data_IF_519011146328
#
_entry.id   IF_519011146328
#
_cell.length_a   1.000
_cell.length_b   1.000
_cell.length_c   1.000
_cell.angle_alpha   90.00
_cell.angle_beta   90.00
_cell.angle_gamma   90.00
#
_symmetry.space_group_name_H-M   'P 1'
#
loop_
_entity.id
_entity.type
_entity.pdbx_description
1 polymer ?
#
# COMPACT_ATOMS: atom_id res chain seq x y z
N UNK A 1 35.72 -32.87 35.94
CA UNK A 1 36.91 -32.74 36.74
C UNK A 1 37.73 -33.82 35.47
N UNK A 2 38.45 -33.43 34.41
CA UNK A 2 38.78 -34.22 33.77
C UNK A 2 40.69 -34.93 34.43
N UNK A 3 40.67 -36.10 33.93
CA UNK A 3 41.79 -36.57 33.97
C UNK A 3 42.99 -36.13 33.30
N UNK A 4 44.38 -35.78 34.14
CA UNK A 4 44.88 -35.08 32.59
C UNK A 4 45.71 -36.44 31.82
N UNK A 5 45.58 -37.38 32.38
CA UNK A 5 46.89 -38.40 31.67
C UNK A 5 46.04 -39.30 30.37
N UNK A 6 44.90 -38.87 29.91
CA UNK A 6 44.58 -38.90 27.97
C UNK A 6 43.67 -38.11 27.62
N UNK A 7 44.06 -37.70 26.82
CA UNK A 7 43.34 -36.76 25.65
C UNK A 7 42.41 -36.93 25.14
N UNK A 8 41.70 -38.61 25.09
CA UNK A 8 40.79 -38.91 24.41
C UNK A 8 39.58 -38.96 25.84
N UNK A 9 39.75 -38.81 26.82
CA UNK A 9 38.62 -39.00 28.02
C UNK A 9 37.31 -38.05 27.74
N UNK A 10 37.38 -36.98 26.80
CA UNK A 10 36.47 -36.26 26.57
C UNK A 10 35.04 -36.55 25.18
N UNK A 11 36.04 -37.52 24.39
CA UNK A 11 35.19 -38.08 23.37
C UNK A 11 33.93 -39.37 24.29
N UNK A 12 34.97 -40.08 25.18
CA UNK A 12 34.21 -40.84 26.05
C UNK A 12 32.97 -40.82 26.85
N UNK A 13 33.88 -39.20 27.74
CA UNK A 13 32.27 -38.68 28.32
C UNK A 13 31.46 -38.05 27.60
N UNK A 14 31.72 -37.44 26.51
CA UNK A 14 30.43 -37.02 25.25
C UNK A 14 29.55 -38.15 24.95
N UNK A 15 29.87 -39.05 24.77
CA UNK A 15 29.44 -40.10 24.09
C UNK A 15 28.63 -40.93 25.31
N UNK A 16 29.43 -41.07 26.76
CA UNK A 16 28.41 -41.26 27.59
C UNK A 16 27.14 -40.30 28.05
N UNK A 17 27.36 -39.24 28.12
CA UNK A 17 26.23 -37.99 28.83
C UNK A 17 25.49 -38.47 27.38
N UNK A 18 25.79 -38.44 26.11
CA UNK A 18 24.95 -38.36 24.77
C UNK A 18 23.57 -39.76 25.18
N UNK A 19 24.10 -40.56 25.88
CA UNK A 19 23.22 -41.69 25.48
C UNK A 19 22.10 -41.55 27.38
N UNK A 20 22.99 -41.19 28.15
CA UNK A 20 22.68 -40.79 29.31
C UNK A 20 22.21 -39.50 30.46
N UNK A 21 21.67 -38.92 29.71
CA UNK A 21 21.87 -37.00 29.75
C UNK A 21 20.90 -36.98 31.23
N UNK A 22 20.53 -38.28 31.52
CA UNK A 22 19.93 -37.85 33.62
C UNK A 22 20.62 -38.48 34.31
N UNK A 23 21.89 -38.46 34.02
CA UNK A 23 23.03 -38.66 35.11
C UNK A 23 23.77 -37.17 35.73
N UNK A 24 23.76 -37.13 36.87
CA UNK A 24 24.15 -35.90 38.02
C UNK A 24 25.74 -35.78 37.47
N UNK A 25 26.49 -36.59 36.34
CA UNK A 25 27.93 -36.33 36.11
C UNK A 25 27.67 -35.36 34.63
N UNK A 26 26.61 -35.53 34.20
CA UNK A 26 26.48 -34.66 32.76
C UNK A 26 25.70 -33.38 32.91
N UNK A 27 25.17 -33.04 34.06
CA UNK A 27 24.46 -31.59 34.61
C UNK A 27 24.94 -30.90 34.13
N UNK A 28 24.62 -29.63 33.32
CA UNK A 28 25.03 -28.19 33.06
C UNK A 28 25.09 -27.91 34.41
N UNK A 29 26.10 -26.55 34.16
CA UNK A 29 26.90 -25.71 35.26
C UNK A 29 25.67 -25.35 35.89
N UNK A 30 24.70 -25.05 35.60
CA UNK A 30 22.97 -24.48 35.72
C UNK A 30 22.55 -25.48 37.29
N UNK A 31 23.44 -26.51 37.25
CA UNK A 31 22.69 -27.72 37.97
C UNK A 31 21.41 -28.50 37.62
N UNK A 32 20.59 -28.66 36.22
CA UNK A 32 20.06 -29.43 35.63
C UNK A 32 20.36 -30.20 34.66
N UNK A 33 19.79 -31.34 34.19
CA UNK A 33 20.17 -31.65 32.60
C UNK A 33 20.16 -31.47 31.43
N UNK A 34 20.00 -31.74 30.56
CA UNK A 34 19.81 -31.18 28.97
C UNK A 34 18.86 -32.32 28.93
N UNK A 35 17.77 -31.99 27.84
CA UNK A 35 16.79 -32.80 27.69
C UNK A 35 16.97 -33.30 26.64
N UNK A 36 17.79 -33.28 25.39
CA UNK A 36 17.96 -33.99 24.81
C UNK A 36 18.77 -33.22 23.97
N UNK A 37 19.85 -34.24 23.46
CA UNK A 37 21.66 -33.66 22.74
C UNK A 37 21.01 -32.64 21.66
N UNK A 38 19.56 -33.04 20.63
CA UNK A 38 19.67 -32.03 19.54
C UNK A 38 19.44 -30.78 19.86
N UNK A 39 18.85 -29.96 21.09
CA UNK A 39 19.25 -28.90 21.50
C UNK A 39 20.29 -28.12 21.36
N UNK A 40 21.93 -29.22 21.45
CA UNK A 40 23.12 -27.91 21.70
C UNK A 40 23.89 -29.23 20.30
N UNK A 41 23.43 -30.12 19.51
CA UNK A 41 24.14 -30.98 18.26
C UNK A 41 23.58 -30.92 16.87
N UNK A 42 23.61 -30.51 15.91
CA UNK A 42 22.48 -30.69 14.81
C UNK A 42 23.71 -31.45 13.49
N UNK A 43 22.71 -31.15 12.83
CA UNK A 43 22.98 -32.58 11.34
C UNK A 43 23.66 -33.59 11.77
N UNK A 44 23.09 -34.10 12.37
CA UNK A 44 23.41 -35.76 12.53
C UNK A 44 22.26 -36.74 12.08
N UNK A 45 22.99 -37.67 11.81
CA UNK A 45 21.27 -38.84 10.92
C UNK A 45 21.17 -40.01 12.38
N UNK A 46 19.71 -39.96 13.06
CA UNK A 46 19.53 -40.99 13.53
C UNK A 46 20.28 -40.77 15.37
N UNK A 47 21.02 -41.67 15.90
CA UNK A 47 21.52 -41.40 17.06
C UNK A 47 23.17 -41.35 16.89
N UNK A 48 23.75 -41.33 15.86
CA UNK A 48 24.94 -40.65 15.37
C UNK A 48 25.70 -39.78 15.65
N UNK A 49 25.62 -39.14 17.18
CA UNK A 49 25.69 -37.97 17.17
C UNK A 49 27.33 -36.95 16.94
N UNK A 50 28.28 -38.16 17.25
CA UNK A 50 29.48 -37.61 16.50
C UNK A 50 29.83 -36.96 15.25
N UNK A 51 28.71 -37.45 14.86
CA UNK A 51 28.45 -37.18 13.16
C UNK A 51 28.18 -35.71 12.91
N UNK A 52 27.93 -34.75 13.97
CA UNK A 52 26.89 -33.60 14.06
C UNK A 52 27.87 -32.44 13.17
N UNK A 53 27.31 -31.90 12.58
CA UNK A 53 27.95 -30.84 11.40
C UNK A 53 27.73 -29.20 12.13
N UNK A 54 26.67 -29.37 12.80
CA UNK A 54 26.56 -27.99 14.33
C UNK A 54 26.58 -27.95 15.41
N UNK A 55 26.83 -26.96 16.39
CA UNK A 55 26.94 -26.73 17.47
C UNK A 55 25.80 -25.35 17.57
N UNK A 56 24.61 -25.85 18.58
CA UNK A 56 24.08 -25.08 18.79
C UNK A 56 24.17 -24.55 20.18
N UNK A 57 23.82 -23.11 20.45
CA UNK A 57 24.25 -22.72 21.80
C UNK A 57 22.73 -21.59 21.84
N UNK A 58 22.10 -22.23 23.09
CA UNK A 58 20.71 -21.81 23.33
C UNK A 58 20.70 -20.39 24.74
N UNK A 59 20.84 -19.50 24.82
CA UNK A 59 20.87 -18.56 26.09
C UNK A 59 19.59 -17.68 26.54
N UNK A 60 19.13 -18.43 27.30
CA UNK A 60 17.75 -18.52 27.87
C UNK A 60 18.02 -17.20 28.59
N UNK A 61 17.09 -16.13 27.86
CA UNK A 61 16.50 -15.11 28.48
C UNK A 61 15.57 -15.04 29.15
N UNK A 62 15.30 -13.93 30.42
CA UNK A 62 14.16 -13.61 31.13
C UNK A 62 13.20 -12.78 30.50
N UNK A 63 12.11 -13.20 29.90
CA UNK A 63 11.26 -12.18 29.58
C UNK A 63 10.02 -11.62 30.51
N UNK A 64 9.68 -10.59 30.36
CA UNK A 64 8.95 -9.30 31.50
C UNK A 64 7.77 -8.90 30.46
N UNK A 65 6.68 -9.21 31.04
CA UNK A 65 5.70 -8.43 30.32
C UNK A 65 5.76 -6.65 30.82
N UNK A 66 6.44 -6.48 31.69
CA UNK A 66 6.78 -4.74 31.88
C UNK A 66 7.81 -4.21 31.17
N UNK A 67 7.36 -3.24 30.32
CA UNK A 67 8.50 -2.68 29.30
C UNK A 67 9.66 -2.26 30.03
N UNK A 68 9.77 -1.55 30.78
CA UNK A 68 10.52 -0.90 31.86
C UNK A 68 11.36 -2.22 32.17
N UNK A 69 11.02 -3.14 32.55
CA UNK A 69 12.13 -4.48 32.77
C UNK A 69 12.16 -5.19 31.25
N UNK A 70 11.76 -5.13 30.29
CA UNK A 70 12.11 -5.55 28.92
C UNK A 70 13.68 -5.02 28.94
N UNK A 71 13.50 -3.67 29.07
CA UNK A 71 14.91 -2.44 28.33
C UNK A 71 16.24 -3.57 28.49
N UNK A 72 16.82 -3.54 29.51
CA UNK A 72 17.56 -4.78 30.00
C UNK A 72 18.08 -5.49 29.40
N UNK A 73 17.20 -6.46 29.38
CA UNK A 73 17.44 -7.43 28.08
C UNK A 73 17.28 -7.15 26.79
N UNK A 74 16.78 -5.86 26.64
CA UNK A 74 16.49 -5.70 25.05
C UNK A 74 18.55 -5.00 24.68
N UNK A 75 18.95 -4.15 25.79
CA UNK A 75 19.97 -4.07 25.71
C UNK A 75 21.46 -4.76 25.52
N UNK A 76 21.21 -5.80 26.80
CA UNK A 76 22.04 -7.06 25.88
C UNK A 76 22.30 -7.40 25.19
N UNK A 77 20.84 -8.37 24.41
CA UNK A 77 20.79 -8.54 23.16
C UNK A 77 21.07 -7.85 21.75
N UNK A 78 21.46 -6.63 21.97
CA UNK A 78 21.81 -5.34 21.28
C UNK A 78 23.34 -5.63 20.68
N UNK A 79 24.09 -5.45 21.95
CA UNK A 79 25.29 -5.54 21.98
C UNK A 79 26.03 -7.11 22.00
N UNK A 80 24.94 -8.49 22.10
CA UNK A 80 25.46 -9.49 21.68
C UNK A 80 25.36 -9.81 20.52
N UNK A 81 24.37 -9.18 19.61
CA UNK A 81 23.75 -9.30 17.82
C UNK A 81 25.61 -9.05 17.38
N UNK A 82 25.74 -7.28 17.88
CA UNK A 82 26.68 -6.45 17.98
C UNK A 82 27.81 -7.59 17.54
N UNK A 83 28.04 -7.79 18.83
CA UNK A 83 29.82 -8.62 18.98
C UNK A 83 30.09 -10.04 18.15
N UNK A 84 28.54 -10.46 18.03
CA UNK A 84 28.41 -11.60 17.14
C UNK A 84 28.73 -11.32 15.66
N UNK A 85 28.15 -10.21 15.14
CA UNK A 85 28.40 -9.49 13.82
C UNK A 85 30.10 -8.94 13.86
N UNK A 86 30.45 -8.60 14.61
CA UNK A 86 32.28 -8.69 14.58
C UNK A 86 32.84 -9.51 14.78
N UNK A 87 32.42 -10.73 15.29
CA UNK A 87 33.26 -11.91 15.52
C UNK A 87 32.97 -12.85 14.03
N UNK A 88 31.84 -12.87 13.36
CA UNK A 88 31.71 -13.72 12.48
C UNK A 88 32.60 -13.55 11.26
N UNK A 89 33.52 -12.57 10.83
CA UNK A 89 34.30 -12.68 10.36
C UNK A 89 35.44 -12.90 10.26
N UNK A 90 36.13 -14.47 11.27
CA UNK A 90 36.49 -15.22 11.05
C UNK A 90 36.38 -16.54 9.84
N UNK A 91 37.73 -16.94 9.29
CA UNK A 91 37.50 -18.21 8.40
C UNK A 91 37.45 -19.63 8.91
N UNK A 92 37.16 -19.53 10.30
CA UNK A 92 37.49 -21.23 10.90
C UNK A 92 36.23 -21.49 11.54
N UNK A 93 34.88 -20.66 11.40
CA UNK A 93 33.82 -21.36 11.76
C UNK A 93 32.68 -20.24 11.26
N UNK A 94 31.43 -20.47 10.70
CA UNK A 94 30.53 -19.48 10.74
C UNK A 94 29.19 -19.84 11.67
N UNK A 95 28.99 -18.50 11.63
CA UNK A 95 28.62 -18.29 13.45
C UNK A 95 26.94 -17.98 12.47
N UNK A 96 26.34 -18.16 12.56
CA UNK A 96 24.33 -18.20 12.45
C UNK A 96 24.24 -18.00 13.46
N UNK A 97 23.49 -16.51 14.12
CA UNK A 97 23.03 -15.67 15.29
C UNK A 97 21.81 -15.38 14.92
N UNK A 98 20.63 -15.93 16.24
CA UNK A 98 19.14 -14.95 16.08
C UNK A 98 19.08 -14.68 17.44
N UNK A 99 18.59 -13.48 18.04
CA UNK A 99 18.17 -12.61 19.20
C UNK A 99 16.69 -12.49 18.92
N UNK A 100 16.03 -12.30 20.05
CA UNK A 100 14.21 -12.27 20.41
C UNK A 100 14.67 -10.72 19.70
N UNK A 101 14.84 -10.09 19.66
CA UNK A 101 15.03 -8.73 19.13
C UNK A 101 15.17 -8.48 17.77
N UNK A 102 16.02 -9.29 17.39
CA UNK A 102 16.79 -9.34 15.95
C UNK A 102 15.47 -8.97 14.68
N UNK A 103 14.54 -9.98 15.07
CA UNK A 103 12.91 -10.03 13.85
C UNK A 103 12.69 -8.23 14.01
N UNK A 104 12.33 -7.66 14.74
CA UNK A 104 11.64 -6.41 14.62
C UNK A 104 13.04 -5.47 14.55
N UNK A 105 14.09 -5.54 14.91
CA UNK A 105 15.21 -4.58 14.33
C UNK A 105 15.28 -4.56 12.37
N UNK A 106 15.60 -5.77 12.23
CA UNK A 106 15.81 -6.03 10.81
C UNK A 106 14.29 -5.40 9.86
N UNK A 107 12.94 -5.78 10.24
CA UNK A 107 11.92 -5.25 9.96
C UNK A 107 12.15 -3.78 10.17
N UNK A 108 12.66 -3.30 11.11
CA UNK A 108 12.72 -2.01 10.86
C UNK A 108 13.21 -1.27 10.19
N UNK A 109 14.61 -1.86 10.48
CA UNK A 109 16.13 -1.56 9.13
C UNK A 109 14.96 -1.48 7.82
N UNK A 110 14.60 -2.53 6.94
CA UNK A 110 13.63 -2.78 6.14
C UNK A 110 12.93 -1.92 5.98
N UNK A 111 12.61 -1.84 6.43
CA UNK A 111 11.17 -0.57 6.55
C UNK A 111 11.78 1.10 6.12
N UNK A 112 12.56 1.32 6.51
CA UNK A 112 13.53 3.23 6.79
C UNK A 112 13.93 2.50 4.82
N UNK A 113 14.42 1.92 4.20
CA UNK A 113 14.78 1.68 2.87
C UNK A 113 14.03 2.35 1.77
N UNK A 114 12.97 1.76 2.12
CA UNK A 114 11.47 1.21 1.81
C UNK A 114 10.61 2.98 1.81
N UNK A 115 10.87 3.80 2.73
CA UNK A 115 10.34 4.82 2.76
C UNK A 115 10.82 5.83 1.42
N UNK A 116 11.77 6.20 1.16
CA UNK A 116 12.61 6.53 0.27
C UNK A 116 11.98 6.19 -1.12
N UNK A 117 11.65 5.34 -1.66
CA UNK A 117 11.27 4.68 -2.81
C UNK A 117 9.49 4.96 -3.10
N UNK A 118 9.45 4.26 -1.70
CA UNK A 118 7.66 5.34 -1.91
C UNK A 118 7.45 6.59 -1.76
N UNK A 119 7.65 7.38 -1.16
CA UNK A 119 8.48 8.79 -1.50
C UNK A 119 7.93 9.41 -3.01
N UNK A 120 8.95 8.50 -3.58
CA UNK A 120 9.46 9.18 -4.96
C UNK A 120 8.12 8.75 -6.03
N UNK A 121 8.11 7.39 -5.82
CA UNK A 121 6.22 7.18 -6.44
C UNK A 121 5.42 7.75 -6.16
N UNK A 122 5.29 8.27 -5.08
CA UNK A 122 3.90 9.25 -5.04
C UNK A 122 4.12 10.54 -5.48
N UNK A 123 5.42 11.35 -5.32
CA UNK A 123 5.75 12.15 -6.05
C UNK A 123 5.50 12.30 -7.78
N UNK A 124 5.99 10.90 -8.27
CA UNK A 124 5.47 10.95 -9.81
C UNK A 124 4.34 10.76 -10.11
N UNK A 125 3.23 9.81 -9.12
CA UNK A 125 2.22 9.72 -9.93
C UNK A 125 1.36 11.01 -9.21
N UNK A 126 1.44 11.60 -8.67
CA UNK A 126 1.06 12.86 -8.73
C UNK A 126 1.25 14.03 -9.81
N UNK A 127 2.50 13.79 -10.43
CA UNK A 127 3.08 14.51 -11.40
C UNK A 127 2.22 14.21 -12.79
N UNK A 128 2.09 12.62 -12.49
CA UNK A 128 1.24 12.23 -13.47
C UNK A 128 -0.23 12.57 -13.57
N UNK A 129 -0.54 12.41 -12.30
CA UNK A 129 -2.60 12.84 -12.40
C UNK A 129 -2.56 14.68 -12.98
N UNK A 130 -1.49 15.11 -12.32
CA UNK A 130 -1.76 16.70 -12.45
C UNK A 130 -1.72 17.17 -14.12
N UNK A 131 -0.99 16.07 -14.92
CA UNK A 131 -0.60 16.36 -16.42
C UNK A 131 -1.48 15.58 -17.05
N UNK A 132 -1.94 14.47 -16.31
CA UNK A 132 -3.07 13.57 -17.22
C UNK A 132 -4.94 14.43 -17.03
N UNK A 133 -4.81 15.07 -16.50
CA UNK A 133 -6.16 15.95 -15.70
C UNK A 133 -6.01 17.47 -16.39
N UNK A 134 -4.65 18.00 -16.62
CA UNK A 134 -4.41 19.31 -17.98
C UNK A 134 -4.81 18.43 -19.11
N UNK A 135 -5.46 19.38 -20.08
CA UNK A 135 -6.00 19.36 -21.81
C UNK A 135 -4.96 19.92 -22.27
N UNK A 136 -3.39 19.27 -22.93
CA UNK A 136 -2.70 20.17 -23.56
C UNK A 136 -3.58 20.35 -25.00
N UNK A 137 -4.54 21.67 -25.15
CA UNK A 137 -5.03 21.52 -26.71
C UNK A 137 -4.08 22.49 -27.33
N UNK A 138 -3.31 23.47 -26.57
CA UNK A 138 -2.32 24.57 -27.27
C UNK A 138 -1.13 24.84 -26.38
N UNK A 139 0.29 25.04 -26.93
CA UNK A 139 1.28 25.17 -26.38
C UNK A 139 1.29 26.43 -25.94
N UNK A 140 0.71 27.30 -26.63
CA UNK A 140 0.90 29.14 -26.76
C UNK A 140 -0.03 29.24 -25.35
N UNK A 141 -1.06 28.47 -24.95
CA UNK A 141 -2.14 28.50 -24.08
C UNK A 141 -1.96 27.56 -22.59
N UNK A 142 -0.64 26.93 -22.95
CA UNK A 142 -0.80 25.91 -21.86
C UNK A 142 -0.98 26.36 -20.08
N UNK A 143 -0.48 27.29 -19.79
CA UNK A 143 -0.56 27.80 -18.10
C UNK A 143 -2.15 28.38 -18.67
N UNK A 144 -2.97 28.53 -18.91
CA UNK A 144 -4.03 29.08 -18.89
C UNK A 144 -5.20 28.27 -18.78
N UNK A 145 -4.64 27.11 -19.58
CA UNK A 145 -6.45 25.69 -19.92
C UNK A 145 -4.96 24.73 -18.96
N UNK A 146 -4.65 24.50 -18.53
CA UNK A 146 -3.36 23.60 -17.68
C UNK A 146 -4.62 23.52 -16.09
N UNK A 147 -5.09 22.09 -16.13
CA UNK A 147 -5.92 22.08 -14.90
C UNK A 147 -5.51 21.24 -13.71
N UNK A 148 -3.76 21.73 -13.62
CA UNK A 148 -3.10 21.72 -12.35
C UNK A 148 -3.25 21.95 -11.19
N UNK A 149 -3.77 22.98 -10.87
CA UNK A 149 -4.42 23.23 -9.64
C UNK A 149 -5.71 22.81 -9.33
N UNK A 150 -6.33 21.69 -10.39
CA UNK A 150 -7.42 21.41 -10.28
C UNK A 150 -6.96 19.69 -9.61
N UNK A 151 -5.93 19.24 -10.00
CA UNK A 151 -5.53 18.26 -9.83
C UNK A 151 -4.50 18.16 -8.71
N UNK A 152 -3.85 19.21 -8.00
CA UNK A 152 -3.20 19.27 -6.82
C UNK A 152 -4.54 19.29 -5.75
N UNK A 153 -5.06 20.17 -5.97
CA UNK A 153 -6.64 20.18 -5.03
C UNK A 153 -7.17 19.19 -4.99
N UNK A 154 -6.98 18.16 -5.89
CA UNK A 154 -7.70 16.18 -6.33
C UNK A 154 -7.10 16.06 -5.28
N UNK A 155 -5.48 15.76 -4.92
CA UNK A 155 -4.78 14.89 -4.42
C UNK A 155 -4.43 15.62 -3.07
N UNK A 156 -4.73 16.96 -3.02
CA UNK A 156 -4.40 17.39 -1.50
C UNK A 156 -5.98 17.17 -0.57
N UNK A 157 -7.20 17.18 -1.29
CA UNK A 157 -8.27 16.26 -0.94
C UNK A 157 -8.22 15.10 -0.34
N UNK A 158 -7.44 14.19 -1.13
CA UNK A 158 -7.45 12.48 -1.07
C UNK A 158 -6.21 12.38 0.27
N UNK A 159 -5.39 13.15 0.49
CA UNK A 159 -4.32 13.52 1.27
C UNK A 159 -5.16 13.74 3.15
N UNK A 160 -5.82 14.62 2.77
CA UNK A 160 -6.53 15.22 3.80
C UNK A 160 -7.65 13.93 4.43
N UNK A 161 -8.17 13.66 3.55
CA UNK A 161 -9.45 12.67 3.74
C UNK A 161 -8.40 11.33 4.45
N UNK A 162 -7.18 11.04 4.38
CA UNK A 162 -6.71 10.13 4.90
C UNK A 162 -6.15 10.50 5.98
N UNK A 163 -5.59 11.57 6.62
CA UNK A 163 -4.73 12.46 7.38
C UNK A 163 -6.31 12.37 8.34
N UNK A 164 -7.81 12.50 7.79
CA UNK A 164 -8.20 12.65 9.04
C UNK A 164 -8.75 11.19 9.71
N UNK A 165 -8.97 10.07 8.32
CA UNK A 165 -9.41 8.73 8.76
C UNK A 165 -8.10 8.36 9.80
N UNK A 166 -6.84 8.56 9.90
CA UNK A 166 -5.98 8.50 10.95
C UNK A 166 -5.99 9.16 12.09
N UNK A 167 -6.65 10.68 12.32
CA UNK A 167 -6.75 11.14 13.36
C UNK A 167 -7.75 10.68 13.90
N UNK A 168 -8.95 9.92 13.11
CA UNK A 168 -10.12 9.96 13.92
C UNK A 168 -9.82 8.47 15.08
N UNK A 169 -9.26 7.75 14.41
CA UNK A 169 -9.04 6.48 14.81
C UNK A 169 -7.28 6.54 16.18
N UNK A 170 -6.97 7.48 15.74
CA UNK A 170 -5.87 8.11 17.22
C UNK A 170 -6.36 8.78 17.77
N UNK A 171 -7.25 9.73 17.97
CA UNK A 171 -8.24 9.35 18.72
C UNK A 171 -8.84 8.98 19.41
N UNK A 172 -9.01 7.79 18.91
CA UNK A 172 -9.89 6.34 19.32
C UNK A 172 -8.85 4.95 20.60
N UNK A 173 -7.65 6.05 20.08
CA UNK A 173 -6.54 5.12 20.23
C UNK A 173 -6.36 3.82 19.69
N UNK A 174 -6.78 3.76 18.85
CA UNK A 174 -6.49 2.69 17.63
C UNK A 174 -5.09 2.46 17.39
N UNK A 175 -4.33 1.62 17.52
CA UNK A 175 -2.98 1.67 16.96
C UNK A 175 -2.67 1.69 15.39
N UNK A 176 -1.89 2.67 15.14
CA UNK A 176 -2.04 2.32 13.38
C UNK A 176 -0.53 1.76 13.20
N UNK A 177 -0.62 0.77 11.99
CA UNK A 177 0.47 -0.29 11.23
C UNK A 177 1.19 0.78 10.62
N UNK A 178 2.30 0.06 9.82
CA UNK A 178 2.87 0.48 9.03
C UNK A 178 2.12 0.64 7.62
N UNK A 179 1.80 -0.90 7.54
CA UNK A 179 1.09 -1.24 6.38
C UNK A 179 0.06 0.11 5.89
N UNK A 180 -0.45 0.58 7.54
CA UNK A 180 -1.81 1.31 7.12
C UNK A 180 -1.02 2.92 6.53
N UNK A 181 -0.14 2.92 7.18
CA UNK A 181 0.41 4.26 6.37
C UNK A 181 0.67 3.84 5.22
N UNK A 182 1.14 2.99 4.67
CA UNK A 182 2.04 2.74 2.95
C UNK A 182 0.74 2.69 2.20
N UNK A 183 -0.34 1.70 2.15
CA UNK A 183 -1.07 1.42 1.71
C UNK A 183 -2.38 2.02 1.60
N UNK A 184 -3.02 2.00 2.58
CA UNK A 184 -4.25 3.20 2.10
C UNK A 184 -3.97 4.58 1.62
N UNK A 185 -3.21 5.69 1.50
CA UNK A 185 -3.27 6.59 0.65
C UNK A 185 -3.01 6.27 -0.74
N UNK A 186 -2.92 5.33 -1.32
CA UNK A 186 -2.35 4.44 -2.47
C UNK A 186 -4.12 4.23 -3.17
N UNK A 187 -4.36 3.54 -2.19
CA UNK A 187 -5.83 3.20 -2.20
C UNK A 187 -6.98 4.30 -2.28
N UNK A 188 -6.90 4.85 -1.86
CA UNK A 188 -7.71 6.19 -1.80
C UNK A 188 -7.57 6.79 -2.37
N UNK A 189 -6.03 7.32 -2.92
CA UNK A 189 -6.25 8.07 -4.28
C UNK A 189 -6.30 7.80 -5.59
N UNK A 190 -6.17 6.52 -5.31
CA UNK A 190 -6.96 5.42 -7.13
C UNK A 190 -8.17 5.76 -6.95
N UNK A 191 -9.23 5.47 -5.66
CA UNK A 191 -10.40 5.60 -5.84
C UNK A 191 -10.93 7.30 -6.42
N UNK A 192 -10.23 8.14 -5.39
CA UNK A 192 -10.46 9.38 -5.41
C UNK A 192 -9.98 10.17 -6.90
N UNK A 193 -9.04 9.94 -7.48
CA UNK A 193 -8.89 10.39 -8.55
C UNK A 193 -10.10 10.15 -9.59
N UNK A 194 -10.32 8.54 -9.85
CA UNK A 194 -11.12 8.41 -10.57
C UNK A 194 -12.46 8.77 -10.45
N UNK A 195 -13.12 9.31 -9.45
CA UNK A 195 -13.99 9.72 -9.11
C UNK A 195 -13.91 11.11 -9.75
N UNK A 196 -12.89 12.45 -9.24
CA UNK A 196 -12.85 13.92 -10.00
C UNK A 196 -12.20 13.40 -11.19
N UNK A 197 -11.75 12.28 -11.83
CA UNK A 197 -11.78 11.97 -13.12
C UNK A 197 -13.19 12.10 -14.23
N UNK A 198 -14.30 11.06 -13.65
CA UNK A 198 -15.25 11.16 -13.98
C UNK A 198 -16.25 12.31 -13.88
N UNK A 199 -15.94 13.16 -12.87
CA UNK A 199 -16.67 14.43 -12.71
C UNK A 199 -16.41 15.50 -13.78
N UNK A 200 -14.88 15.88 -14.00
CA UNK A 200 -14.15 16.33 -14.54
C UNK A 200 -14.48 16.55 -16.67
N UNK A 201 -14.27 14.51 -16.96
CA UNK A 201 -14.51 14.68 -18.07
C UNK A 201 -15.78 14.79 -18.35
N UNK A 202 -17.04 14.69 -17.56
CA UNK A 202 -18.12 14.79 -17.80
C UNK A 202 -18.83 16.58 -18.05
N UNK A 203 -18.07 17.11 -17.18
CA UNK A 203 -18.26 18.21 -17.71
C UNK A 203 -17.60 19.07 -18.48
N UNK A 204 -16.54 18.31 -19.36
CA UNK A 204 -15.36 18.78 -20.47
C UNK A 204 -16.31 18.60 -22.00
N UNK A 205 -17.13 17.13 -21.79
CA UNK A 205 -18.32 16.86 -22.71
C UNK A 205 -19.56 17.03 -22.55
N UNK A 206 -19.88 17.64 -21.83
CA UNK A 206 -21.11 18.78 -21.42
C UNK A 206 -20.99 19.92 -21.96
N UNK A 207 -21.57 19.63 -22.94
CA UNK A 207 -22.53 21.05 -24.17
C UNK A 207 -23.16 21.98 -23.58
N UNK A 208 -23.17 22.70 -23.14
CA UNK A 208 -23.69 24.01 -22.56
C UNK A 208 -25.06 23.98 -23.35
N UNK A 209 -26.03 24.30 -22.43
CA UNK A 209 -27.57 24.29 -23.54
C UNK A 209 -26.98 25.91 -23.76
N UNK A 210 -26.67 25.99 -24.32
CA UNK A 210 -27.11 27.70 -25.41
C UNK A 210 -28.49 27.68 -25.61
N UNK A 211 -29.13 28.51 -25.17
CA UNK A 211 -30.69 29.06 -25.24
C UNK A 211 -31.05 28.40 -26.68
N UNK A 212 -31.62 27.45 -27.56
CA UNK A 212 -32.31 27.02 -28.23
C UNK A 212 -33.45 28.39 -28.75
N UNK A 213 -33.38 28.70 -29.78
CA UNK A 213 -34.27 29.82 -30.07
C UNK A 213 -35.09 28.91 -30.21
N UNK A 214 -36.35 28.76 -29.50
CA UNK A 214 -37.72 27.80 -29.54
C UNK A 214 -38.75 28.76 -28.81
N UNK A 215 -39.63 29.17 -29.88
CA UNK A 215 -40.68 29.88 -30.02
C UNK A 215 -41.06 31.24 -28.69
N UNK A 216 -40.88 32.53 -29.53
CA UNK A 216 -41.91 33.53 -29.01
C UNK A 216 -41.91 33.83 -27.78
N UNK A 217 -42.08 33.43 -26.92
CA UNK A 217 -42.82 33.93 -25.22
C UNK A 217 -41.58 33.82 -23.76
N UNK A 218 -40.95 32.72 -23.89
CA UNK A 218 -39.86 33.48 -22.95
C UNK A 218 -38.08 33.25 -22.93
N UNK A 219 -37.54 34.28 -23.29
CA UNK A 219 -36.29 34.64 -23.24
C UNK A 219 -35.86 34.06 -21.84
N UNK A 220 -35.09 32.53 -22.25
CA UNK A 220 -34.95 31.75 -21.15
C UNK A 220 -33.23 32.94 -20.91
N UNK A 221 -32.36 33.61 -20.63
CA UNK A 221 -31.44 33.59 -20.21
C UNK A 221 -30.32 32.33 -20.40
N UNK A 222 -29.37 32.40 -20.94
CA UNK A 222 -28.13 31.09 -21.07
C UNK A 222 -28.23 30.41 -19.38
N UNK A 223 -27.98 29.39 -19.39
CA UNK A 223 -27.33 28.08 -18.63
C UNK A 223 -26.65 29.25 -17.87
N UNK A 224 -26.62 29.07 -16.05
CA UNK A 224 -25.12 29.65 -15.70
C UNK A 224 -24.59 28.61 -15.23
N UNK A 225 -23.57 28.49 -15.07
CA UNK A 225 -22.02 27.90 -14.58
C UNK A 225 -22.39 26.99 -13.16
N UNK A 226 -23.33 27.68 -12.13
CA UNK A 226 -24.08 26.99 -11.44
C UNK A 226 -25.29 25.91 -11.74
N UNK A 227 -25.62 26.44 -12.75
CA UNK A 227 -26.85 25.54 -12.89
C UNK A 227 -26.37 24.31 -13.44
N UNK A 228 -25.38 24.64 -14.45
CA UNK A 228 -24.97 23.90 -15.46
C UNK A 228 -24.01 22.54 -14.14
N UNK A 229 -23.54 23.16 -13.90
CA UNK A 229 -22.54 22.00 -12.38
C UNK A 229 -23.40 21.43 -11.56
N UNK A 230 -24.66 21.93 -11.21
CA UNK A 230 -25.33 21.46 -10.56
C UNK A 230 -26.60 20.48 -11.20
N UNK A 231 -26.56 20.86 -12.69
CA UNK A 231 -27.50 19.42 -13.36
C UNK A 231 -26.48 18.28 -13.52
N UNK A 232 -25.07 18.82 -13.84
CA UNK A 232 -24.06 17.62 -14.27
C UNK A 232 -23.83 16.62 -12.87
N UNK A 233 -23.99 17.53 -11.59
CA UNK A 233 -23.52 16.56 -10.73
C UNK A 233 -24.41 15.67 -10.61
N UNK A 234 -25.96 16.50 -10.58
CA UNK A 234 -26.93 15.60 -10.19
C UNK A 234 -27.08 14.42 -10.79
N UNK A 235 -26.99 14.04 -12.38
CA UNK A 235 -26.30 12.98 -13.18
C UNK A 235 -25.70 12.01 -12.79
N UNK A 236 -24.56 12.71 -12.26
CA UNK A 236 -23.06 11.44 -11.96
C UNK A 236 -22.54 11.67 -10.67
N UNK A 237 -23.23 12.20 -9.68
CA UNK A 237 -23.03 12.10 -8.16
C UNK A 237 -23.66 10.83 -7.47
N UNK A 238 -24.90 10.25 -8.12
CA UNK A 238 -25.47 8.88 -7.93
C UNK A 238 -24.43 7.63 -8.40
N UNK A 239 -23.89 7.64 -8.94
CA UNK A 239 -22.86 6.67 -9.42
C UNK A 239 -21.90 6.95 -8.65
N UNK A 240 -20.93 7.87 -8.03
CA UNK A 240 -19.81 8.22 -7.29
C UNK A 240 -20.27 8.04 -5.90
N UNK A 241 -21.16 7.88 -5.08
CA UNK A 241 -22.26 7.60 -3.92
C UNK A 241 -22.24 6.35 -4.09
N UNK A 242 -22.73 5.68 -5.17
CA UNK A 242 -23.05 4.08 -4.97
C UNK A 242 -21.49 3.34 -5.10
N UNK A 243 -20.59 4.13 -5.78
CA UNK A 243 -18.92 2.88 -5.70
C UNK A 243 -18.78 3.46 -4.62
N UNK A 244 -18.56 4.77 -4.28
CA UNK A 244 -17.84 4.94 -2.55
C UNK A 244 -18.29 4.33 -1.06
N UNK A 245 -20.00 4.31 -1.35
CA UNK A 245 -20.51 3.55 -0.12
C UNK A 245 -20.26 2.29 -0.07
N UNK A 246 -20.60 1.51 -1.39
CA UNK A 246 -20.82 0.24 -1.65
C UNK A 246 -18.26 0.03 -1.20
N UNK A 247 -17.57 0.54 -1.73
CA UNK A 247 -16.33 0.25 -1.53
C UNK A 247 -16.19 0.45 -0.03
N UNK A 248 -16.99 1.70 0.99
CA UNK A 248 -16.35 1.08 2.13
C UNK A 248 -17.12 0.39 3.46
N UNK A 249 -18.75 -0.19 2.80
CA UNK A 249 -19.46 -0.79 3.09
C UNK A 249 -18.59 -2.98 2.99
N UNK A 250 -17.91 -2.87 1.65
CA UNK A 250 -17.11 -4.06 1.52
C UNK A 250 -15.94 -3.79 2.10
N UNK A 251 -15.13 -3.06 2.71
CA UNK A 251 -14.42 -2.74 3.88
C UNK A 251 -14.58 -2.78 5.26
N UNK A 252 -15.90 -2.61 5.53
CA UNK A 252 -16.38 -2.32 7.12
C UNK A 252 -16.98 -4.12 7.35
N UNK A 253 -17.32 -4.78 5.94
CA UNK A 253 -17.49 -6.72 6.19
C UNK A 253 -16.21 -7.02 6.47
N UNK A 254 -15.28 -6.53 5.93
CA UNK A 254 -13.83 -7.13 5.84
C UNK A 254 -12.78 -6.89 7.23
N UNK A 255 -13.73 -6.03 7.82
CA UNK A 255 -13.60 -5.55 9.64
C UNK A 255 -13.87 -6.34 10.29
N UNK A 256 -14.56 -7.43 9.57
CA UNK A 256 -15.17 -8.82 10.57
C UNK A 256 -14.26 -10.13 10.71
N UNK A 257 -13.44 -10.02 10.06
CA UNK A 257 -12.30 -10.79 10.70
C UNK A 257 -11.21 -10.62 11.74
N UNK A 258 -10.83 -12.02 12.05
CA UNK A 258 -9.97 -12.28 13.10
C UNK A 258 -9.47 -11.64 13.62
N UNK A 259 -8.51 -11.83 12.34
CA UNK A 259 -7.12 -11.31 12.11
C UNK A 259 -6.63 -9.89 12.22
N UNK A 260 -6.19 -9.12 13.60
CA UNK A 260 -5.99 -8.00 13.68
C UNK A 260 -5.31 -7.14 13.06
N UNK A 261 -4.63 -7.26 12.17
CA UNK A 261 -3.59 -6.71 11.51
C UNK A 261 -4.92 -6.15 9.75
N UNK A 262 -5.49 -7.00 9.15
CA UNK A 262 -6.76 -6.80 8.18
C UNK A 262 -8.26 -6.34 8.97
N UNK A 263 -8.08 -6.62 10.15
CA UNK A 263 -9.28 -5.58 10.81
C UNK A 263 -9.20 -4.31 10.78
N UNK A 264 -8.00 -3.87 11.85
CA UNK A 264 -7.82 -2.55 11.59
C UNK A 264 -7.81 -1.61 10.18
N UNK A 265 -6.56 -2.35 9.25
CA UNK A 265 -6.59 -1.82 7.95
C UNK A 265 -7.70 -1.69 7.39
N UNK A 266 -8.70 -2.76 7.56
CA UNK A 266 -10.07 -2.67 6.41
C UNK A 266 -11.06 -1.14 7.20
N UNK A 267 -10.97 -1.29 9.03
CA UNK A 267 -11.67 0.03 9.47
C UNK A 267 -11.23 0.79 9.14
N UNK A 268 -9.99 1.75 9.16
CA UNK A 268 -9.56 2.55 8.60
C UNK A 268 -9.30 3.26 7.08
N UNK A 269 -9.78 2.04 6.11
CA UNK A 269 -9.83 2.47 4.83
C UNK A 269 -11.71 2.49 4.61
N UNK A 270 -12.66 1.72 4.88
CA UNK A 270 -13.45 2.33 4.98
C UNK A 270 -13.73 3.61 5.34
N UNK A 271 -13.37 3.69 6.47
CA UNK A 271 -13.92 5.31 6.74
C UNK A 271 -13.45 6.50 6.06
N UNK A 272 -12.13 6.41 5.61
CA UNK A 272 -11.14 7.41 4.65
C UNK A 272 -11.92 7.32 3.36
N UNK A 273 -12.44 6.26 2.92
CA UNK A 273 -13.29 6.23 1.37
C UNK A 273 -14.64 7.22 1.97
N UNK A 274 -15.52 6.95 2.89
CA UNK A 274 -16.41 8.00 3.28
C UNK A 274 -16.01 9.45 3.45
N UNK A 275 -15.01 9.79 4.55
CA UNK A 275 -14.91 10.75 4.62
C UNK A 275 -14.00 11.88 3.17
N UNK A 276 -13.11 10.62 2.23
CA UNK A 276 -12.56 11.29 0.81
C UNK A 276 -14.11 11.33 -0.03
N UNK A 277 -15.27 10.84 0.23
CA UNK A 277 -16.67 11.02 -0.69
C UNK A 277 -17.24 12.41 -0.19
N UNK A 278 -17.24 12.82 0.82
CA UNK A 278 -17.65 13.95 1.55
C UNK A 278 -16.98 15.23 1.37
N UNK A 279 -15.40 15.21 1.42
CA UNK A 279 -14.93 16.04 1.20
C UNK A 279 -14.77 16.32 -0.11
N UNK A 280 -15.23 14.86 -1.46
CA UNK A 280 -15.31 15.36 -2.58
C UNK A 280 -16.35 15.85 -3.38
N UNK A 281 -17.70 15.58 -2.57
CA UNK A 281 -18.83 16.31 -2.75
C UNK A 281 -18.91 17.35 -2.38
N UNK A 282 -18.11 18.35 -1.71
CA UNK A 282 -17.97 19.36 -0.97
C UNK A 282 -16.92 20.05 -0.98
N UNK A 283 -15.89 20.23 -0.84
CA UNK A 283 -14.58 21.01 -1.08
C UNK A 283 -14.31 20.98 -2.30
N UNK A 284 -13.94 19.70 -2.77
CA UNK A 284 -13.61 19.44 -4.28
C UNK A 284 -14.68 19.96 -5.16
N UNK A 285 -16.15 19.98 -5.20
CA UNK A 285 -17.09 20.85 -5.88
C UNK A 285 -17.21 22.01 -6.06
N UNK A 286 -16.80 22.83 -4.59
CA UNK A 286 -16.82 23.91 -4.31
C UNK A 286 -15.66 24.82 -5.18
N UNK A 287 -14.36 24.38 -5.19
CA UNK A 287 -13.38 24.19 -5.79
C UNK A 287 -13.22 24.77 -6.66
N UNK A 288 -13.98 23.29 -7.60
CA UNK A 288 -14.08 22.82 -9.06
C UNK A 288 -15.45 23.98 -9.91
N UNK A 289 -16.25 24.79 -8.99
CA UNK A 289 -17.18 25.62 -9.23
C UNK A 289 -16.50 26.71 -9.34
N UNK A 290 -15.40 27.33 -8.43
CA UNK A 290 -14.45 28.63 -8.58
C UNK A 290 -13.70 28.20 -9.48
N UNK A 291 -13.15 27.14 -10.18
CA UNK A 291 -12.22 27.13 -11.33
C UNK A 291 -12.73 27.02 -12.92
N UNK A 292 -14.00 26.49 -12.68
CA UNK A 292 -14.64 27.04 -14.16
C UNK A 292 -15.09 28.44 -14.53
N UNK A 293 -15.11 29.09 -13.08
CA UNK A 293 -15.19 30.39 -13.24
C UNK A 293 -14.44 31.54 -13.41
N UNK A 294 -13.22 30.33 -12.68
CA UNK A 294 -12.12 31.72 -13.46
C UNK A 294 -11.66 31.49 -15.02
N UNK A 295 -11.53 30.49 -14.99
CA UNK A 295 -11.32 29.93 -16.71
C UNK A 295 -12.32 30.37 -17.78
N UNK A 296 -13.78 30.75 -17.51
CA UNK A 296 -14.67 31.67 -18.18
C UNK A 296 -14.04 33.45 -18.58
N UNK A 297 -13.27 33.83 -17.07
CA UNK A 297 -12.94 34.79 -17.04
C UNK A 297 -11.53 35.08 -17.75
N UNK A 298 -11.09 34.28 -17.91
CA UNK A 298 -9.55 33.88 -18.91
C UNK A 298 -8.30 34.68 -17.69
N UNK A 299 -8.38 34.36 -16.44
CA UNK A 299 -7.20 34.76 -16.05
C UNK A 299 -6.34 33.14 -15.89
N UNK A 300 -4.95 33.37 -15.31
CA UNK A 300 -4.21 32.08 -15.52
C UNK A 300 -4.23 31.05 -14.24
N UNK A 301 -3.39 30.18 -14.16
CA UNK A 301 -4.09 29.01 -13.01
C UNK A 301 -3.53 29.37 -11.47
N UNK A 302 -2.07 29.74 -11.77
CA UNK A 302 -1.18 29.98 -10.36
C UNK A 302 -1.32 31.11 -10.23
N UNK A 303 -1.40 32.85 -11.22
CA UNK A 303 -1.55 33.93 -11.48
C UNK A 303 -3.15 34.60 -10.97
N UNK A 304 -3.80 34.98 -9.98
CA UNK A 304 -5.18 35.02 -10.38
C UNK A 304 -5.17 36.55 -10.67
N UNK A 305 -4.13 37.46 -11.15
CA UNK A 305 -3.83 38.73 -11.24
C UNK A 305 -3.48 38.66 -12.89
N UNK A 306 -3.14 38.50 -13.30
CA UNK A 306 -2.76 38.52 -15.54
C UNK A 306 -4.38 38.08 -16.03
N UNK A 307 -5.00 38.54 -16.99
CA UNK A 307 -5.64 38.51 -17.63
C UNK A 307 -5.47 38.21 -18.94
N UNK A 308 -5.35 37.13 -19.65
CA UNK A 308 -5.35 36.96 -21.19
C UNK A 308 -6.16 37.37 -22.36
N UNK A 309 -5.55 38.24 -22.99
CA UNK A 309 -6.32 39.37 -23.65
C UNK A 309 -7.19 38.63 -25.19
N UNK A 310 -7.35 37.64 -25.12
CA UNK A 310 -8.01 36.38 -26.45
C UNK A 310 -8.91 35.51 -26.45
N UNK A 311 -9.99 36.10 -26.61
CA UNK A 311 -11.58 34.84 -26.56
C UNK A 311 -11.18 34.40 -27.60
N UNK A 312 -11.83 33.02 -27.40
CA UNK A 312 -12.07 31.62 -28.62
C UNK A 312 -12.84 31.30 -28.02
N UNK A 313 -14.15 30.36 -29.27
CA UNK A 313 -14.70 29.64 -29.23
C UNK A 313 -14.27 28.75 -28.85
N UNK A 314 -14.60 28.30 -27.82
CA UNK A 314 -14.86 26.61 -27.33
C UNK A 314 -15.21 25.70 -28.62
N UNK A 315 -14.26 25.31 -29.08
CA UNK A 315 -13.97 24.59 -30.21
C UNK A 315 -14.28 23.21 -29.47
N UNK A 316 -15.47 22.09 -29.24
CA UNK A 316 -15.82 21.23 -29.11
C UNK A 316 -14.71 19.80 -29.86
N UNK A 317 -13.27 19.85 -29.61
CA UNK A 317 -12.42 19.05 -30.20
C UNK A 317 -12.02 18.10 -29.44
N UNK A 318 -12.72 17.04 -29.66
CA UNK A 318 -12.86 16.23 -27.98
C UNK A 318 -11.47 15.63 -28.25
N UNK A 319 -10.91 14.98 -26.67
CA UNK A 319 -9.20 14.23 -26.60
C UNK A 319 -9.32 13.55 -27.57
N UNK A 320 -8.10 12.86 -28.03
CA UNK A 320 -7.25 12.36 -28.94
C UNK A 320 -7.92 11.15 -27.96
N UNK A 321 -7.95 10.71 -27.25
CA UNK A 321 -7.98 8.85 -26.19
C UNK A 321 -9.48 8.76 -26.71
N UNK A 322 -10.27 9.71 -26.19
CA UNK A 322 -11.92 9.56 -26.75
C UNK A 322 -12.08 9.28 -27.90
N UNK A 323 -11.49 9.77 -29.33
CA UNK A 323 -11.57 9.77 -30.69
C UNK A 323 -11.13 8.58 -30.92
N UNK A 324 -10.10 7.82 -30.10
CA UNK A 324 -9.09 6.70 -30.67
C UNK A 324 -10.11 5.52 -30.05
N UNK A 325 -10.53 5.19 -29.11
CA UNK A 325 -11.31 4.86 -28.55
C UNK A 325 -12.96 4.72 -28.89
N UNK A 326 -13.21 5.92 -30.03
CA UNK A 326 -14.61 5.47 -30.24
C UNK A 326 -14.92 5.22 -31.68
N UNK A 327 -13.30 5.11 -32.87
CA UNK A 327 -13.33 5.59 -34.21
C UNK A 327 -12.60 4.24 -34.19
N UNK A 328 -11.36 3.79 -33.42
CA UNK A 328 -10.83 2.16 -33.65
C UNK A 328 -11.20 1.45 -32.43
N UNK A 329 -11.13 1.50 -31.67
CA UNK A 329 -11.45 0.30 -30.47
C UNK A 329 -12.59 -0.22 -30.34
N UNK A 330 -13.56 0.64 -29.82
CA UNK A 330 -15.31 0.18 -29.63
C UNK A 330 -15.51 -0.90 -31.17
N UNK A 331 -15.51 -0.37 -32.69
CA UNK A 331 -15.91 -0.62 -33.87
C UNK A 331 -14.97 -2.40 -33.96
N UNK A 332 -13.77 -2.45 -33.46
CA UNK A 332 -13.02 -3.74 -33.63
C UNK A 332 -13.41 -4.34 -32.60
N UNK A 333 -13.58 -4.19 -30.98
CA UNK A 333 -13.98 -4.99 -30.32
C UNK A 333 -15.55 -5.54 -30.63
N UNK A 334 -16.23 -4.42 -30.45
CA UNK A 334 -17.64 -5.08 -31.08
C UNK A 334 -17.83 -6.09 -32.23
N UNK A 335 -16.82 -5.85 -32.89
CA UNK A 335 -17.19 -6.88 -34.13
C UNK A 335 -17.56 -8.29 -33.70
N UNK A 336 -18.35 -9.08 -34.44
CA UNK A 336 -18.71 -10.69 -34.38
C UNK A 336 -18.22 -11.55 -34.46
N UNK A 337 -17.05 -11.63 -34.59
CA UNK A 337 -15.82 -12.17 -34.82
C UNK A 337 -14.81 -12.29 -33.57
N UNK A 338 -14.52 -11.25 -33.12
CA UNK A 338 -13.79 -10.64 -32.55
C UNK A 338 -14.34 -10.81 -30.80
N UNK A 339 -16.03 -10.61 -30.88
CA UNK A 339 -16.81 -10.82 -29.66
C UNK A 339 -16.63 -12.37 -29.21
N UNK A 340 -16.79 -13.49 -29.82
CA UNK A 340 -16.31 -14.59 -29.94
C UNK A 340 -15.10 -15.26 -29.33
N UNK A 341 -14.24 -14.46 -30.06
CA UNK A 341 -12.74 -14.70 -29.91
C UNK A 341 -12.60 -14.50 -28.44
N UNK A 342 -12.70 -13.22 -28.27
CA UNK A 342 -12.76 -12.62 -26.44
C UNK A 342 -13.47 -13.35 -25.29
N UNK A 343 -14.55 -14.07 -26.15
CA UNK A 343 -15.01 -14.97 -24.76
C UNK A 343 -14.52 -15.98 -25.19
N UNK A 344 -14.01 -16.87 -25.79
CA UNK A 344 -13.24 -18.27 -26.10
C UNK A 344 -11.88 -17.70 -24.87
N UNK A 345 -11.07 -16.60 -25.01
CA UNK A 345 -9.87 -16.24 -24.24
C UNK A 345 -10.07 -15.91 -22.90
N UNK A 346 -11.13 -15.20 -22.73
CA UNK A 346 -11.70 -14.89 -21.33
C UNK A 346 -11.83 -16.28 -20.41
N UNK A 347 -13.10 -17.13 -21.16
CA UNK A 347 -12.78 -18.20 -20.16
C UNK A 347 -11.99 -19.15 -20.40
N UNK A 348 -10.87 -19.35 -21.66
CA UNK A 348 -9.92 -20.12 -21.09
C UNK A 348 -9.34 -19.80 -19.56
N UNK A 349 -8.95 -18.38 -20.33
CA UNK A 349 -7.76 -17.80 -18.85
C UNK A 349 -8.58 -18.26 -17.55
N UNK A 350 -9.89 -17.99 -16.75
CA UNK A 350 -11.03 -18.46 -16.10
C UNK A 350 -10.64 -20.03 -15.33
N UNK A 351 -10.76 -20.74 -16.91
CA UNK A 351 -10.25 -22.41 -16.46
C UNK A 351 -8.70 -22.85 -16.13
N UNK A 352 -8.25 -21.92 -16.94
CA UNK A 352 -6.48 -21.98 -16.58
C UNK A 352 -6.19 -21.32 -15.21
N UNK A 353 -7.30 -20.46 -14.54
CA UNK A 353 -6.67 -19.90 -13.38
C UNK A 353 -7.35 -20.77 -12.25
N UNK A 354 -8.46 -21.17 -12.59
CA UNK A 354 -8.96 -22.49 -11.59
C UNK A 354 -7.99 -23.55 -11.19
N UNK A 355 -7.68 -23.94 -12.47
CA UNK A 355 -7.11 -25.63 -12.59
C UNK A 355 -5.64 -25.57 -11.65
N UNK A 356 -5.00 -24.11 -11.32
CA UNK A 356 -3.73 -23.88 -10.77
C UNK A 356 -3.68 -23.42 -9.96
N UNK A 357 -5.16 -22.84 -9.41
CA UNK A 357 -5.40 -22.13 -7.54
C UNK A 357 -4.68 -23.12 -6.80
N UNK A 358 -4.94 -24.58 -6.77
CA UNK A 358 -4.85 -25.45 -6.07
C UNK A 358 -2.94 -25.77 -5.62
N UNK A 359 -2.53 -25.02 -6.69
CA UNK A 359 -0.56 -24.67 -6.66
C UNK A 359 -0.18 -23.14 -5.61
N UNK A 360 -1.20 -22.65 -5.10
CA UNK A 360 -0.95 -22.20 -4.28
C UNK A 360 -0.57 -22.13 -2.69
N UNK A 361 0.92 -22.69 -2.90
CA UNK A 361 1.76 -23.02 -1.70
C UNK A 361 2.23 -22.22 -0.30
N UNK A 362 2.04 -23.03 0.49
CA UNK A 362 1.87 -22.32 2.17
C UNK A 362 3.48 -21.61 2.46
N UNK A 363 3.24 -20.34 3.06
CA UNK A 363 4.22 -19.17 3.06
C UNK A 363 5.79 -19.92 3.59
N UNK A 364 6.43 -20.07 3.12
CA UNK A 364 8.06 -20.23 3.25
C UNK A 364 8.98 -18.87 2.61
N UNK A 365 8.15 -18.41 2.23
CA UNK A 365 8.75 -16.63 1.80
C UNK A 365 8.96 -15.28 2.65
N UNK A 366 8.55 -16.07 4.00
CA UNK A 366 8.30 -14.73 4.98
C UNK A 366 10.17 -14.13 5.30
N UNK A 367 10.93 -15.05 5.17
CA UNK A 367 12.16 -14.87 5.00
C UNK A 367 12.73 -13.74 4.63
N UNK A 368 13.41 -12.60 4.44
CA UNK A 368 14.12 -11.84 3.72
C UNK A 368 15.31 -12.48 2.98
N UNK A 369 15.31 -12.49 2.13
CA UNK A 369 16.69 -13.27 1.25
C UNK A 369 18.24 -12.65 1.36
N UNK A 370 18.33 -12.03 2.30
CA UNK A 370 19.32 -11.56 2.84
C UNK A 370 19.88 -12.04 4.24
N UNK A 371 18.95 -13.10 4.59
CA UNK A 371 19.69 -14.03 6.05
C UNK A 371 20.09 -15.34 5.14
N UNK A 372 20.57 -15.46 4.39
CA UNK A 372 21.75 -16.90 3.68
C UNK A 372 22.75 -16.79 3.55
#
# INVERSE_FOLDING_TARGET
MTDSSDPLSYLTHFDDCSRSLSDSKCFGKYGGPIDDISLVVGGFDGSEYHMATALVITIPVINYNDETKKYAALAWEKEFIKLLKERNSSDVMSIAFMAERSVEDELERGSHSDVITVAISYVIMFAYIAIALGDIKSCSRLLIDSKITLGLVGVLIVLLSVVAALGIFSFMGVPATLIIVEVIPFLVLAVGVDNIFILVQQFQRDVRRQGETVRRDVRRQGETVREQVGRLVGEVAPSMMLSSVSMSACFFIGALTEMPAVRIFALYAGVALLINFFLQMTCFLGLFTLDTVRQENNRLDLCCCIRASKKCQQSSNSSLLYKFFKKVYTPFLLGNRVRVVVMIVFAGWFCSSIAVIDKISDASGFVPTEVL
#
